data_IF_902674446637
#
_entry.id   IF_902674446637
#
_cell.length_a   1.000
_cell.length_b   1.000
_cell.length_c   1.000
_cell.angle_alpha   90.00
_cell.angle_beta   90.00
_cell.angle_gamma   90.00
#
_symmetry.space_group_name_H-M   'P 1'
#
loop_
_entity.id
_entity.type
_entity.pdbx_description
1 polymer ?
#
# COMPACT_ATOMS: atom_id res chain seq x y z
N UNK A 1 -5.14 -17.45 8.64
CA UNK A 1 -5.42 -16.48 7.95
C UNK A 1 -5.73 -16.44 6.44
N UNK A 2 -6.80 -16.21 5.63
CA UNK A 2 -7.14 -16.30 4.88
C UNK A 2 -6.61 -15.23 3.73
N UNK A 3 -5.30 -15.46 3.19
CA UNK A 3 -4.17 -15.13 2.12
C UNK A 3 -4.81 -13.91 1.46
N UNK A 4 -6.00 -14.27 0.86
CA UNK A 4 -6.89 -13.33 -0.05
C UNK A 4 -7.22 -12.02 0.21
N UNK A 5 -7.34 -11.60 1.08
CA UNK A 5 -8.01 -10.37 1.80
C UNK A 5 -7.49 -9.20 0.90
N UNK A 6 -5.94 -9.15 0.45
CA UNK A 6 -4.92 -8.38 0.00
C UNK A 6 -4.86 -8.32 -1.09
N UNK A 7 -5.35 -9.20 -2.16
CA UNK A 7 -6.12 -9.33 -3.36
C UNK A 7 -7.36 -9.18 -3.96
N UNK A 8 -8.45 -9.55 -2.56
CA UNK A 8 -9.76 -9.18 -3.39
C UNK A 8 -10.28 -8.18 -2.75
N UNK A 9 -11.44 -7.73 -3.35
CA UNK A 9 -12.30 -6.36 -2.48
C UNK A 9 -13.69 -7.40 -1.47
N UNK A 10 -14.42 -6.42 -0.88
CA UNK A 10 -15.04 -7.67 0.00
C UNK A 10 -16.23 -8.01 -1.02
N UNK A 11 -16.57 -7.51 -2.24
CA UNK A 11 -17.47 -7.80 -2.66
C UNK A 11 -16.91 -9.27 -3.00
N UNK A 12 -15.54 -9.40 -3.56
CA UNK A 12 -15.14 -10.87 -4.45
C UNK A 12 -14.91 -11.87 -3.16
N UNK A 13 -14.69 -11.40 -1.66
CA UNK A 13 -14.98 -12.19 -0.77
C UNK A 13 -16.41 -12.78 -0.63
N UNK A 14 -17.00 -12.12 -0.51
CA UNK A 14 -18.48 -11.70 -0.30
C UNK A 14 -19.20 -13.05 -1.63
N UNK A 15 -18.60 -13.22 -2.80
CA UNK A 15 -19.01 -14.10 -3.66
C UNK A 15 -18.61 -15.66 -3.47
N UNK A 16 -17.31 -15.78 -3.11
CA UNK A 16 -16.56 -17.02 -2.94
C UNK A 16 -17.05 -17.24 -1.44
N UNK A 17 -17.86 -16.97 -0.81
CA UNK A 17 -18.60 -17.09 0.44
C UNK A 17 -20.15 -17.25 0.39
N UNK A 18 -20.43 -16.63 -0.44
CA UNK A 18 -22.55 -16.82 -0.87
C UNK A 18 -22.89 -16.35 0.23
N UNK A 19 -22.65 -14.96 0.13
CA UNK A 19 -22.34 -13.62 1.37
C UNK A 19 -22.32 -12.50 0.93
N UNK A 20 -23.47 -11.46 1.67
CA UNK A 20 -23.24 -10.57 1.34
C UNK A 20 -22.31 -8.92 1.77
N UNK A 21 -21.81 -8.52 1.00
CA UNK A 21 -20.48 -7.34 1.11
C UNK A 21 -20.55 -6.91 2.22
N UNK A 22 -21.39 -6.40 2.93
CA UNK A 22 -21.99 -5.85 4.27
C UNK A 22 -21.66 -6.84 5.19
N UNK A 23 -22.23 -7.79 5.47
CA UNK A 23 -21.99 -9.34 5.94
C UNK A 23 -20.64 -9.74 6.08
N UNK A 24 -19.70 -9.41 5.15
CA UNK A 24 -18.30 -9.81 5.65
C UNK A 24 -17.56 -8.50 6.08
N UNK A 25 -17.76 -7.25 5.52
CA UNK A 25 -17.54 -5.83 5.75
C UNK A 25 -17.24 -6.21 7.77
N UNK A 26 -18.79 -5.68 8.20
CA UNK A 26 -18.96 -6.08 9.58
C UNK A 26 -18.08 -7.36 10.44
N UNK A 27 -18.52 -8.46 9.54
CA UNK A 27 -17.46 -9.74 10.37
C UNK A 27 -15.95 -9.67 10.65
N UNK A 28 -15.36 -8.91 9.25
CA UNK A 28 -13.79 -8.80 8.98
C UNK A 28 -13.53 -7.82 10.10
N UNK A 29 -14.24 -6.33 10.57
CA UNK A 29 -14.26 -5.34 11.74
C UNK A 29 -14.45 -6.23 13.11
N UNK A 30 -15.01 -7.09 13.39
CA UNK A 30 -15.74 -7.53 14.90
C UNK A 30 -14.23 -8.80 14.47
N UNK A 31 -13.49 -9.09 13.94
CA UNK A 31 -12.10 -9.99 13.52
C UNK A 31 -10.78 -9.38 13.64
N UNK A 32 -10.98 -7.76 13.82
CA UNK A 32 -9.31 -7.08 13.70
C UNK A 32 -9.01 -7.35 11.87
N UNK A 33 -10.06 -7.99 11.35
CA UNK A 33 -9.37 -7.61 9.84
C UNK A 33 -9.23 -6.56 8.94
N UNK A 34 -8.51 -6.09 8.84
CA UNK A 34 -8.16 -4.79 7.69
C UNK A 34 -7.72 -5.98 6.47
N UNK A 35 -9.03 -4.95 5.32
CA UNK A 35 -8.98 -4.81 4.59
C UNK A 35 -8.10 -3.90 3.54
N UNK A 36 -7.61 -2.81 4.02
CA UNK A 36 -6.52 -1.95 3.69
C UNK A 36 -5.49 -2.85 2.17
N UNK A 37 -5.68 -2.18 0.99
CA UNK A 37 -4.57 -2.25 0.19
C UNK A 37 -3.16 -1.32 0.36
N UNK A 38 -2.12 -2.06 0.39
CA UNK A 38 -0.79 -1.34 0.00
C UNK A 38 -0.33 -1.45 -1.55
N UNK A 39 0.53 -0.32 -1.41
CA UNK A 39 0.76 -0.16 -3.04
C UNK A 39 0.06 -1.07 -4.19
N UNK A 40 0.49 -1.56 -5.30
CA UNK A 40 0.11 -2.40 -5.91
C UNK A 40 -1.23 -3.06 -6.10
N UNK A 41 -1.71 -3.37 -4.89
CA UNK A 41 -2.60 -4.21 -4.33
C UNK A 41 -3.88 -2.89 -4.30
N UNK A 42 -3.92 -1.48 -4.62
CA UNK A 42 -4.95 -0.65 -4.51
C UNK A 42 -5.21 -1.01 -5.48
N UNK A 43 -6.51 -0.17 -5.82
CA UNK A 43 -7.18 -0.58 -7.11
C UNK A 43 -7.48 0.68 -8.08
N UNK A 44 -6.81 2.08 -7.32
CA UNK A 44 -6.47 3.51 -7.96
C UNK A 44 -4.97 3.42 -8.06
N UNK A 45 -3.83 2.18 -8.28
CA UNK A 45 -2.79 2.40 -8.36
C UNK A 45 -2.56 2.37 -9.96
N UNK A 46 -1.72 3.68 -9.98
CA UNK A 46 -0.98 3.64 -11.31
C UNK A 46 0.62 3.33 -11.83
N UNK A 47 1.03 3.33 -10.52
CA UNK A 47 2.39 2.62 -11.24
C UNK A 47 2.83 1.69 -10.14
N UNK A 48 3.75 0.53 -10.80
CA UNK A 48 4.10 -0.51 -9.95
C UNK A 48 4.99 -0.36 -8.74
N UNK A 49 5.47 -0.97 -8.51
CA UNK A 49 6.43 -0.94 -7.39
C UNK A 49 8.40 -0.69 -8.19
N UNK A 50 8.32 -1.15 -8.83
CA UNK A 50 9.53 -1.09 -10.25
C UNK A 50 9.62 1.08 -10.55
N UNK A 51 8.23 1.01 -11.08
CA UNK A 51 8.37 2.64 -11.26
C UNK A 51 8.34 3.31 -10.56
N UNK A 52 8.17 3.23 -9.26
CA UNK A 52 8.44 3.90 -7.65
C UNK A 52 9.87 3.70 -7.45
N UNK A 53 10.52 2.57 -7.50
CA UNK A 53 12.04 2.59 -7.22
C UNK A 53 12.79 3.41 -8.30
N UNK A 54 12.74 3.14 -10.09
CA UNK A 54 13.30 4.41 -10.67
C UNK A 54 12.55 5.97 -10.34
N UNK A 55 11.39 6.19 -9.84
CA UNK A 55 11.35 7.27 -9.81
C UNK A 55 12.26 8.03 -8.95
N UNK A 56 12.75 7.37 -7.54
CA UNK A 56 13.70 7.67 -7.01
C UNK A 56 15.10 7.90 -7.22
N UNK A 57 15.57 6.48 -7.84
CA UNK A 57 16.85 6.43 -8.25
C UNK A 57 17.08 7.89 -9.36
N UNK A 58 15.78 7.91 -10.46
CA UNK A 58 16.22 9.28 -11.14
C UNK A 58 16.49 10.32 -10.30
N UNK A 59 15.73 10.69 -9.38
CA UNK A 59 15.60 12.07 -8.26
C UNK A 59 16.96 11.99 -7.62
N UNK A 60 17.88 10.60 -6.88
CA UNK A 60 18.76 10.74 -6.61
C UNK A 60 19.95 10.84 -7.42
N UNK A 61 19.51 10.25 -8.56
CA UNK A 61 20.60 10.76 -9.92
C UNK A 61 20.44 12.40 -10.31
N UNK A 62 19.98 13.72 -9.73
CA UNK A 62 19.59 14.76 -9.64
C UNK A 62 18.89 15.17 -11.24
N UNK A 63 17.82 14.53 -11.39
CA UNK A 63 16.66 14.92 -12.37
C UNK A 63 15.25 15.55 -11.87
N UNK A 64 14.94 16.56 -12.45
CA UNK A 64 14.29 17.33 -11.47
C UNK A 64 11.98 16.81 -11.75
N UNK A 65 11.75 16.87 -10.62
CA UNK A 65 10.33 16.90 -10.27
C UNK A 65 9.54 16.58 -11.20
N UNK A 66 9.58 17.64 -11.92
CA UNK A 66 9.22 17.94 -13.60
C UNK A 66 9.39 16.79 -14.59
N UNK A 67 10.41 16.26 -14.88
CA UNK A 67 10.77 15.50 -16.11
C UNK A 67 10.46 14.39 -15.58
N UNK A 68 10.72 13.94 -14.47
CA UNK A 68 10.09 12.63 -13.92
C UNK A 68 8.55 12.59 -13.86
N UNK A 69 7.82 13.33 -13.42
CA UNK A 69 6.57 13.57 -13.66
C UNK A 69 5.61 13.48 -15.06
N UNK A 70 6.24 14.01 -16.37
CA UNK A 70 6.01 14.01 -17.16
C UNK A 70 6.62 12.59 -17.60
N UNK A 71 8.05 11.85 -17.60
CA UNK A 71 8.29 10.65 -17.97
C UNK A 71 7.00 9.57 -17.57
N UNK A 72 6.29 9.53 -16.66
CA UNK A 72 5.45 8.70 -15.92
C UNK A 72 4.20 9.20 -15.82
N UNK A 73 4.00 9.98 -16.50
CA UNK A 73 2.48 10.93 -16.79
C UNK A 73 1.56 10.93 -15.22
N UNK A 74 2.39 11.79 -14.41
CA UNK A 74 1.88 11.79 -12.86
C UNK A 74 2.36 13.32 -12.74
N UNK A 75 1.32 13.46 -11.33
CA UNK A 75 1.49 14.74 -11.19
C UNK A 75 3.00 15.16 -10.39
N UNK A 76 3.58 16.76 -10.80
CA UNK A 76 5.12 16.41 -9.85
C UNK A 76 4.39 16.37 -8.34
N UNK A 77 3.48 17.19 -7.70
CA UNK A 77 3.23 16.38 -6.61
C UNK A 77 3.32 15.44 -6.32
N UNK A 78 2.72 14.67 -7.05
CA UNK A 78 3.17 12.84 -6.67
C UNK A 78 4.28 12.55 -6.46
N UNK A 79 5.43 12.90 -7.26
CA UNK A 79 6.76 12.61 -7.61
C UNK A 79 7.34 12.80 -6.36
N UNK A 80 7.08 14.10 -5.72
CA UNK A 80 7.82 14.87 -4.26
C UNK A 80 7.40 13.91 -3.40
N UNK A 81 5.83 13.84 -3.40
CA UNK A 81 5.86 12.79 -2.29
C UNK A 81 6.15 11.20 -2.09
N UNK A 82 6.70 10.52 -3.61
CA UNK A 82 7.23 9.55 -3.25
C UNK A 82 8.79 9.73 -2.86
N UNK A 83 9.13 10.66 -3.62
CA UNK A 83 10.87 10.67 -3.07
C UNK A 83 10.92 11.37 -1.38
N UNK A 84 10.07 11.71 -0.88
CA UNK A 84 9.89 12.14 0.37
C UNK A 84 9.29 11.21 1.22
N UNK A 85 9.39 9.99 0.89
CA UNK A 85 8.47 8.68 1.43
C UNK A 85 7.06 9.16 2.27
N UNK A 86 6.45 10.14 2.02
CA UNK A 86 5.02 10.55 2.35
C UNK A 86 4.13 9.49 1.52
N UNK A 87 4.37 9.18 1.03
CA UNK A 87 3.21 7.96 -0.05
C UNK A 87 4.56 6.80 -0.23
N UNK A 88 4.24 5.85 -0.62
CA UNK A 88 4.55 4.21 -1.58
C UNK A 88 5.60 4.10 -0.19
N UNK A 89 5.38 4.04 1.15
CA UNK A 89 6.22 4.04 2.17
C UNK A 89 6.59 2.49 2.23
N UNK A 90 5.36 1.17 1.67
CA UNK A 90 5.38 -0.05 1.82
C UNK A 90 5.58 -0.59 0.95
N UNK A 91 6.21 -1.71 0.33
CA UNK A 91 6.00 -2.35 -0.90
C UNK A 91 5.01 -3.60 -0.76
N UNK A 92 4.26 -3.87 0.50
CA UNK A 92 3.27 -4.91 0.01
C UNK A 92 2.59 -4.75 1.69
N UNK A 93 1.54 -5.67 2.28
CA UNK A 93 0.77 -5.51 3.10
C UNK A 93 2.04 -6.04 4.16
N UNK A 94 2.81 -7.08 3.77
CA UNK A 94 3.61 -8.19 4.48
C UNK A 94 4.35 -6.85 5.22
N UNK A 95 4.72 -6.19 4.51
CA UNK A 95 6.06 -4.75 4.65
C UNK A 95 5.45 -3.97 5.56
N UNK A 96 4.11 -3.94 5.46
CA UNK A 96 3.38 -2.78 6.75
C UNK A 96 3.31 -3.41 7.88
N UNK A 97 2.89 -4.92 8.02
CA UNK A 97 2.59 -5.22 8.88
C UNK A 97 4.24 -5.74 9.73
N UNK A 98 5.21 -5.67 9.19
CA UNK A 98 6.67 -6.06 10.04
C UNK A 98 7.22 -4.76 10.35
N UNK A 99 6.42 -3.71 9.91
CA UNK A 99 7.09 -2.12 9.87
C UNK A 99 6.40 -2.21 11.40
N UNK A 100 5.35 -2.34 11.68
CA UNK A 100 4.02 -1.50 12.68
C UNK A 100 4.02 -2.76 13.74
N UNK A 101 4.94 -3.98 13.10
CA UNK A 101 5.58 -4.91 14.85
C UNK A 101 7.16 -4.76 15.42
N UNK A 102 7.58 -3.88 13.92
CA UNK A 102 8.55 -3.19 14.90
C UNK A 102 8.65 -1.81 15.36
N UNK A 103 7.65 -1.60 15.34
CA UNK A 103 7.65 -0.07 15.84
C UNK A 103 6.59 -0.51 17.48
N UNK A 104 6.39 -1.76 17.54
CA UNK A 104 5.55 -1.84 18.76
C UNK A 104 6.58 -2.61 20.07
N UNK A 105 7.41 -3.54 18.99
CA UNK A 105 8.37 -4.32 19.78
C UNK A 105 10.17 -3.35 20.18
N UNK A 106 9.85 -2.09 19.55
CA UNK A 106 10.69 -1.21 19.82
C UNK A 106 10.17 -0.43 21.28
N UNK A 107 8.84 -0.26 21.48
CA UNK A 107 7.82 0.56 22.53
C UNK A 107 7.75 -0.72 23.64
N UNK A 108 7.92 -1.67 23.34
CA UNK A 108 8.01 -2.35 24.70
C UNK A 108 8.94 -3.17 25.29
N UNK A 109 10.21 -2.96 23.94
CA UNK A 109 11.69 -3.09 24.74
C UNK A 109 12.41 -2.01 25.57
N UNK A 110 11.73 -0.54 25.79
CA UNK A 110 11.61 0.03 26.60
C UNK A 110 11.49 -0.42 28.04
N UNK A 111 10.88 -1.24 28.63
CA UNK A 111 10.76 -1.18 30.11
C UNK A 111 11.33 -2.17 30.83
#
# INVERSE_FOLDING_TARGET
>A
MTTTQDKMSFAEVAQVLGRSRDSVKVRAGKLGVSFRKIAETAPTIKLSNEDIELIRELAEAGLNFCEIARKFEVDNSHVRNVCQFHSRLYLDKTDYINHKKRQADAIDGMG
#
